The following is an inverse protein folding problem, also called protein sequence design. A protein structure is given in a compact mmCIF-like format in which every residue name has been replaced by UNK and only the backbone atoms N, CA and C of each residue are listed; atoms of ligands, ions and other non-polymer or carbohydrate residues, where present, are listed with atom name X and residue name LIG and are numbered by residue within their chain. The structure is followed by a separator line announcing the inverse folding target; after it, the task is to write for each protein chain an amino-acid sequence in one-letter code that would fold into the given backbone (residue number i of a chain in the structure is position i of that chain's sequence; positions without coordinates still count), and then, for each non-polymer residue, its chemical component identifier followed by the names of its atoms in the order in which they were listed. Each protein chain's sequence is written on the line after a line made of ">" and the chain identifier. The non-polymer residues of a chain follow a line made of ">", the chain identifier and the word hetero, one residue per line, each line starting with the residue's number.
data_IF_242500093256
#
_entry.id   IF_242500093256
#
_cell.length_a   1.000
_cell.length_b   1.000
_cell.length_c   1.000
_cell.angle_alpha   90.00
_cell.angle_beta   90.00
_cell.angle_gamma   90.00
#
_symmetry.space_group_name_H-M   'P 1'
#
loop_
_entity.id
_entity.type
_entity.pdbx_description
1 polymer ?
#
# COMPACT_ATOMS: atom_id res chain seq x y z
N UNK A 1 59.16 2.23 -6.95
CA UNK A 1 58.73 3.07 -6.02
C UNK A 1 60.02 4.35 -5.94
N UNK A 2 59.56 5.50 -6.25
CA UNK A 2 60.53 6.56 -6.44
C UNK A 2 61.44 6.74 -5.49
N UNK A 3 62.55 6.96 -5.59
CA UNK A 3 63.27 7.72 -4.69
C UNK A 3 62.85 9.34 -3.31
N UNK A 4 62.04 10.04 -4.58
CA UNK A 4 61.48 11.12 -3.84
C UNK A 4 60.21 10.88 -2.80
N UNK A 5 59.28 9.92 -3.01
CA UNK A 5 58.63 8.80 -2.82
C UNK A 5 58.99 8.48 -1.35
N UNK A 6 60.08 8.00 -1.57
CA UNK A 6 61.06 7.04 0.10
C UNK A 6 61.30 8.18 0.96
N UNK A 7 62.28 9.34 0.18
CA UNK A 7 62.41 10.25 1.18
C UNK A 7 61.41 11.34 1.57
N UNK A 8 60.02 11.33 0.64
CA UNK A 8 58.90 11.75 1.50
C UNK A 8 57.80 11.31 2.96
N UNK A 9 58.25 10.11 2.86
CA UNK A 9 57.67 8.91 3.47
C UNK A 9 58.24 9.26 4.94
N UNK A 10 59.84 9.08 4.98
CA UNK A 10 61.00 8.94 5.79
C UNK A 10 60.53 10.51 6.60
N UNK A 11 60.73 11.40 6.04
CA UNK A 11 60.12 12.67 7.08
C UNK A 11 58.71 12.52 7.76
N UNK A 12 57.55 11.97 7.30
CA UNK A 12 56.24 11.85 7.36
C UNK A 12 56.60 10.55 8.51
N UNK A 13 56.83 9.91 8.72
CA UNK A 13 57.40 8.64 9.43
C UNK A 13 58.40 9.53 11.04
N UNK A 14 58.92 10.14 10.45
CA UNK A 14 60.19 10.82 11.59
C UNK A 14 59.81 12.39 12.22
N UNK A 15 58.01 13.20 11.89
CA UNK A 15 57.65 14.14 11.85
C UNK A 15 56.50 12.92 13.05
N UNK A 16 56.17 11.68 12.95
CA UNK A 16 55.16 10.91 13.91
C UNK A 16 54.04 10.33 13.14
N UNK A 17 54.01 10.37 12.12
CA UNK A 17 52.89 9.69 11.38
C UNK A 17 52.89 8.36 11.29
N UNK A 18 51.88 7.61 12.22
CA UNK A 18 52.04 5.82 12.03
C UNK A 18 51.27 5.39 11.11
N UNK A 19 50.56 6.31 10.22
CA UNK A 19 49.60 5.50 9.33
C UNK A 19 50.22 5.53 7.82
N UNK A 20 50.04 4.38 7.53
CA UNK A 20 50.15 3.74 6.67
C UNK A 20 49.53 4.26 5.06
N UNK A 21 48.34 3.95 5.25
CA UNK A 21 46.89 4.80 4.61
C UNK A 21 47.32 5.70 3.91
N UNK A 22 47.04 6.24 2.67
CA UNK A 22 46.88 7.44 1.89
C UNK A 22 45.70 8.42 2.93
N UNK A 23 45.81 9.29 2.84
CA UNK A 23 45.38 10.66 3.67
C UNK A 23 43.93 10.48 2.24
N UNK A 24 42.99 10.91 2.98
CA UNK A 24 41.83 11.44 2.19
C UNK A 24 42.25 12.71 1.14
N UNK A 25 42.35 12.04 -0.13
CA UNK A 25 42.19 12.96 -1.09
C UNK A 25 41.40 13.89 -1.29
N UNK A 26 41.59 15.21 -1.47
CA UNK A 26 40.42 16.27 -1.92
C UNK A 26 39.83 15.43 -3.13
N UNK A 27 38.65 15.20 -3.59
CA UNK A 27 37.35 14.88 -4.88
C UNK A 27 37.52 15.94 -5.57
N UNK A 28 36.88 15.16 -6.74
CA UNK A 28 36.19 16.33 -7.41
C UNK A 28 35.29 17.50 -6.56
N UNK A 29 35.04 18.33 -6.29
CA UNK A 29 34.45 19.74 -5.73
C UNK A 29 32.81 18.71 -5.69
N UNK A 30 32.37 18.20 -4.54
CA UNK A 30 30.96 18.02 -4.33
C UNK A 30 29.88 19.20 -4.43
N UNK A 31 28.55 18.54 -5.50
CA UNK A 31 28.02 19.51 -5.47
C UNK A 31 27.39 20.51 -4.13
N UNK A 32 27.56 21.57 -4.66
CA UNK A 32 26.90 22.50 -3.72
C UNK A 32 25.50 22.24 -2.77
N UNK A 33 25.67 22.40 -1.33
CA UNK A 33 24.22 22.29 -0.75
C UNK A 33 23.56 22.57 -1.37
N UNK A 34 23.58 24.09 -1.36
CA UNK A 34 22.65 24.84 -2.12
C UNK A 34 21.65 24.77 -3.04
N UNK A 35 22.63 24.08 -3.99
CA UNK A 35 22.04 23.71 -5.22
C UNK A 35 20.66 22.17 -5.07
N UNK A 36 21.56 21.21 -4.03
CA UNK A 36 20.49 20.64 -3.63
C UNK A 36 19.40 21.05 -2.88
N UNK A 37 19.89 21.70 -2.19
CA UNK A 37 18.84 22.70 -1.55
C UNK A 37 17.60 23.41 -2.48
N UNK A 38 17.64 23.41 -3.50
CA UNK A 38 16.55 24.24 -4.56
C UNK A 38 16.22 23.48 -5.08
N UNK A 39 17.05 22.58 -5.66
CA UNK A 39 16.17 20.91 -6.28
C UNK A 39 14.67 20.50 -5.18
N UNK A 40 15.41 20.49 -4.13
CA UNK A 40 14.47 19.75 -2.86
C UNK A 40 13.34 20.52 -2.67
N UNK A 41 13.43 22.38 -2.80
CA UNK A 41 12.47 23.10 -2.80
C UNK A 41 11.36 22.98 -3.98
N UNK A 42 11.70 22.65 -5.16
CA UNK A 42 11.10 22.74 -6.41
C UNK A 42 10.30 21.66 -6.33
N UNK A 43 10.95 20.44 -5.54
CA UNK A 43 9.73 19.06 -5.21
C UNK A 43 8.42 19.34 -4.32
N UNK A 44 9.28 20.38 -3.38
CA UNK A 44 8.53 20.28 -1.95
C UNK A 44 7.07 20.71 -2.46
N UNK A 45 7.26 21.59 -3.78
CA UNK A 45 6.13 23.02 -4.29
C UNK A 45 5.32 22.08 -5.18
N UNK A 46 5.97 20.97 -6.09
CA UNK A 46 5.20 20.29 -7.00
C UNK A 46 5.84 18.92 -6.95
N UNK A 47 4.88 17.89 -5.94
CA UNK A 47 5.15 16.56 -5.71
C UNK A 47 5.30 15.79 -7.20
N UNK A 48 4.57 16.34 -8.15
CA UNK A 48 4.61 15.29 -9.81
C UNK A 48 5.66 15.66 -10.86
N UNK A 49 6.35 16.90 -10.46
CA UNK A 49 7.07 17.62 -11.20
C UNK A 49 8.29 16.27 -11.74
N UNK A 50 8.89 16.31 -12.95
CA UNK A 50 9.65 15.76 -13.66
C UNK A 50 10.96 16.07 -13.69
N UNK A 51 11.83 14.80 -13.94
CA UNK A 51 13.71 14.98 -14.44
C UNK A 51 13.80 16.02 -15.21
N UNK A 52 12.78 15.95 -16.52
CA UNK A 52 13.15 17.19 -17.40
C UNK A 52 12.83 18.41 -17.17
N UNK A 53 11.58 18.22 -16.30
CA UNK A 53 11.46 19.91 -15.97
C UNK A 53 12.14 20.60 -14.90
N UNK A 54 12.65 19.67 -13.88
CA UNK A 54 13.36 19.74 -13.25
C UNK A 54 14.93 20.20 -13.95
N UNK A 55 15.34 19.39 -14.84
CA UNK A 55 16.65 20.06 -15.98
C UNK A 55 16.12 21.95 -16.47
N UNK A 56 15.00 22.15 -16.35
CA UNK A 56 14.13 23.60 -17.33
C UNK A 56 14.32 24.64 -16.11
N UNK A 57 14.00 23.97 -14.56
CA UNK A 57 14.07 24.85 -13.85
C UNK A 57 15.15 25.53 -13.05
N UNK A 58 16.09 24.22 -13.38
CA UNK A 58 17.95 24.38 -12.64
C UNK A 58 18.77 24.15 -13.78
N UNK A 59 18.93 24.90 -14.75
CA UNK A 59 19.63 24.38 -15.95
C UNK A 59 21.10 24.37 -15.28
N UNK A 60 21.66 25.14 -14.17
CA UNK A 60 23.04 24.79 -13.95
C UNK A 60 23.53 23.72 -13.34
N UNK A 61 22.24 22.46 -13.51
CA UNK A 61 22.66 21.24 -12.92
C UNK A 61 22.18 20.13 -14.11
N UNK A 62 23.69 19.11 -14.40
CA UNK A 62 22.54 18.20 -15.51
C UNK A 62 22.05 17.53 -14.77
N UNK A 63 21.11 17.11 -16.15
CA UNK A 63 19.97 15.90 -15.37
C UNK A 63 20.83 14.42 -14.58
N UNK A 64 21.37 14.05 -14.99
CA UNK A 64 22.21 12.99 -14.58
C UNK A 64 22.76 12.76 -12.81
N UNK A 65 23.08 14.96 -12.69
CA UNK A 65 23.27 15.15 -11.38
C UNK A 65 22.11 14.97 -10.49
N UNK A 66 21.03 15.79 -10.78
CA UNK A 66 19.91 15.84 -10.37
C UNK A 66 19.17 14.61 -9.87
N UNK A 67 19.17 13.65 -10.98
CA UNK A 67 19.00 12.58 -10.65
C UNK A 67 19.86 11.85 -9.59
N UNK A 68 20.94 11.59 -9.31
CA UNK A 68 22.16 11.55 -8.53
C UNK A 68 21.46 12.47 -6.87
N UNK A 69 21.29 13.65 -7.20
CA UNK A 69 20.71 14.35 -5.77
C UNK A 69 19.40 13.73 -5.09
N UNK A 70 18.61 13.38 -5.99
CA UNK A 70 17.47 12.70 -5.81
C UNK A 70 17.51 11.74 -5.28
N UNK A 71 18.16 10.73 -5.68
CA UNK A 71 18.18 9.06 -5.18
C UNK A 71 19.34 9.09 -4.29
N UNK A 72 20.53 9.31 -3.99
CA UNK A 72 21.73 9.24 -3.38
C UNK A 72 21.55 10.49 -2.03
N UNK A 73 21.08 11.44 -2.57
CA UNK A 73 21.44 12.80 -1.01
C UNK A 73 20.21 13.02 -0.46
N UNK A 74 19.28 12.80 -1.34
CA UNK A 74 17.84 13.31 -0.57
C UNK A 74 16.68 11.83 -0.22
N UNK A 75 17.63 10.73 -0.96
CA UNK A 75 16.73 9.64 -0.86
C UNK A 75 15.23 9.16 -0.93
N UNK A 76 15.00 9.99 -2.10
CA UNK A 76 13.67 10.39 -2.50
C UNK A 76 13.75 8.90 -3.72
N UNK A 77 12.05 8.24 -3.72
CA UNK A 77 12.09 7.32 -4.41
C UNK A 77 10.59 7.55 -5.73
N UNK A 78 10.62 7.53 -6.87
CA UNK A 78 9.47 7.43 -7.22
C UNK A 78 8.18 6.38 -7.09
N UNK A 79 7.28 7.29 -6.51
CA UNK A 79 6.14 6.62 -6.36
C UNK A 79 5.52 7.02 -7.72
N UNK A 80 4.40 5.65 -7.93
CA UNK A 80 3.58 5.56 -9.29
C UNK A 80 2.08 5.92 -8.32
N UNK A 81 1.46 7.23 -9.06
CA UNK A 81 0.27 7.38 -8.53
C UNK A 81 -1.18 6.25 -8.93
N UNK A 82 -1.66 5.66 -7.45
CA UNK A 82 -2.76 5.27 -7.93
C UNK A 82 -3.81 5.76 -8.33
N UNK A 83 -4.07 5.12 -9.25
CA UNK A 83 -5.67 5.14 -9.68
C UNK A 83 -7.10 5.41 -8.85
N UNK A 84 -7.14 6.56 -8.55
CA UNK A 84 -8.31 6.50 -7.94
C UNK A 84 -9.65 6.69 -8.64
N UNK A 85 -10.44 6.16 -8.53
CA UNK A 85 -11.35 6.52 -9.59
C UNK A 85 -12.86 7.45 -9.63
N UNK A 86 -12.37 8.06 -8.85
CA UNK A 86 -13.23 9.88 -8.31
C UNK A 86 -12.64 10.75 -7.56
N UNK A 87 -12.80 11.75 -7.43
CA UNK A 87 -11.96 12.55 -6.81
C UNK A 87 -13.48 12.44 -5.38
N UNK A 88 -12.96 12.71 -4.26
CA UNK A 88 -13.94 11.96 -3.23
C UNK A 88 -14.63 13.79 -2.82
N UNK A 89 -15.71 14.16 -3.02
CA UNK A 89 -16.51 15.08 -2.38
C UNK A 89 -16.32 14.99 -0.82
N UNK A 90 -15.98 16.61 -0.12
CA UNK A 90 -16.01 16.28 1.21
C UNK A 90 -16.84 15.41 2.33
N UNK A 91 -18.41 15.26 1.63
CA UNK A 91 -19.29 14.34 2.26
C UNK A 91 -18.66 13.09 1.79
N UNK A 92 -18.43 12.60 0.60
CA UNK A 92 -18.11 11.08 0.34
C UNK A 92 -16.56 10.69 1.89
N UNK A 93 -16.24 11.72 2.07
CA UNK A 93 -14.72 11.71 2.84
C UNK A 93 -15.23 11.83 4.34
N UNK A 94 -16.33 12.25 4.80
CA UNK A 94 -17.05 12.61 6.16
C UNK A 94 -17.84 11.52 6.02
N UNK A 95 -18.56 10.93 5.14
CA UNK A 95 -19.13 8.96 4.99
C UNK A 95 -18.46 8.43 5.71
N UNK A 96 -16.68 8.29 4.80
CA UNK A 96 -15.84 7.54 4.92
C UNK A 96 -15.49 7.19 6.53
N UNK A 97 -15.01 8.73 7.39
CA UNK A 97 -14.39 8.98 8.46
C UNK A 97 -15.10 9.21 9.57
N UNK A 98 -16.85 8.93 9.34
CA UNK A 98 -17.74 8.18 10.36
C UNK A 98 -17.86 7.05 10.79
N UNK A 99 -17.67 5.94 9.25
CA UNK A 99 -17.52 4.77 9.77
C UNK A 99 -15.90 4.26 10.34
N UNK A 100 -15.54 5.23 10.41
CA UNK A 100 -13.92 4.66 11.07
C UNK A 100 -14.68 4.82 13.01
N UNK A 101 -15.30 5.61 13.32
CA UNK A 101 -16.01 5.36 14.75
C UNK A 101 -16.64 4.01 15.05
N UNK A 102 -17.29 3.47 14.16
CA UNK A 102 -18.28 2.34 14.54
C UNK A 102 -17.76 0.85 14.94
N UNK A 103 -16.64 0.79 14.60
CA UNK A 103 -16.02 -0.50 14.72
C UNK A 103 -14.39 -0.28 15.73
N UNK A 104 -14.58 0.34 16.81
CA UNK A 104 -13.42 0.28 17.16
C UNK A 104 -13.30 -0.96 18.58
N UNK A 105 -12.22 -1.72 18.26
CA UNK A 105 -11.75 -3.04 18.96
C UNK A 105 -13.21 -4.16 19.24
N UNK A 106 -13.03 -5.19 19.06
CA UNK A 106 -14.19 -6.25 19.73
C UNK A 106 -14.52 -6.56 18.18
N UNK A 107 -14.46 -6.22 16.87
CA UNK A 107 -14.91 -7.02 15.40
C UNK A 107 -13.84 -7.64 15.04
N UNK A 108 -14.71 -9.10 14.80
CA UNK A 108 -13.87 -10.30 14.02
C UNK A 108 -14.07 -9.98 12.68
N UNK A 109 -13.36 -10.00 11.56
CA UNK A 109 -13.44 -9.92 10.44
C UNK A 109 -13.28 -11.11 9.66
N UNK A 110 -14.20 -11.99 8.83
CA UNK A 110 -13.89 -13.28 8.29
C UNK A 110 -14.10 -12.84 6.75
N UNK A 111 -13.14 -12.96 5.91
CA UNK A 111 -12.75 -13.10 4.52
C UNK A 111 -12.04 -13.96 4.35
N UNK A 112 -11.82 -14.42 2.92
CA UNK A 112 -10.90 -15.25 2.28
C UNK A 112 -9.43 -14.96 2.29
N UNK A 113 -8.70 -15.85 1.97
CA UNK A 113 -7.71 -15.75 1.71
C UNK A 113 -7.26 -15.03 0.51
N UNK A 114 -7.79 -14.49 -0.55
CA UNK A 114 -7.31 -13.81 -1.81
C UNK A 114 -5.90 -13.06 -1.47
N UNK A 115 -4.89 -12.82 -1.98
CA UNK A 115 -3.81 -12.25 -1.91
C UNK A 115 -3.76 -10.43 -1.54
N UNK A 116 -4.80 -10.14 -2.16
CA UNK A 116 -4.73 -8.72 -1.18
C UNK A 116 -5.34 -8.47 -0.32
N UNK A 117 -6.03 -9.53 0.53
CA UNK A 117 -6.60 -9.91 2.00
C UNK A 117 -5.51 -10.14 2.89
N UNK A 118 -4.68 -10.93 2.82
CA UNK A 118 -3.89 -11.80 3.06
C UNK A 118 -2.29 -10.56 3.69
N UNK A 119 -2.12 -10.02 2.38
CA UNK A 119 -1.32 -8.70 1.98
C UNK A 119 -0.73 -8.05 3.44
N UNK A 120 0.59 -8.06 3.93
CA UNK A 120 1.28 -7.29 5.03
C UNK A 120 0.38 -5.94 5.35
N UNK A 121 0.54 -5.19 4.34
CA UNK A 121 -0.66 -3.69 4.18
C UNK A 121 -1.97 -4.06 4.78
N UNK A 122 -2.65 -5.04 4.44
CA UNK A 122 -3.68 -5.07 4.70
C UNK A 122 -3.97 -5.63 6.02
N UNK A 123 -3.49 -6.71 6.56
CA UNK A 123 -3.56 -7.04 7.79
C UNK A 123 -2.75 -6.40 9.04
N UNK A 124 -1.88 -5.74 8.48
CA UNK A 124 -1.26 -4.51 9.38
C UNK A 124 -1.80 -3.30 9.36
N UNK A 125 -3.45 -2.87 8.90
CA UNK A 125 -4.29 -1.82 8.77
C UNK A 125 -5.63 -2.43 9.67
N UNK A 126 -5.64 -3.83 9.56
CA UNK A 126 -6.60 -4.15 10.38
C UNK A 126 -6.57 -4.34 12.06
N UNK A 127 -5.27 -5.09 11.92
CA UNK A 127 -4.61 -4.94 13.59
C UNK A 127 -4.51 -3.29 14.05
N UNK A 128 -3.94 -2.46 13.17
CA UNK A 128 -4.28 -0.79 13.46
C UNK A 128 -5.85 -0.26 13.86
N UNK A 129 -6.76 -0.97 13.30
CA UNK A 129 -8.24 -0.92 13.79
C UNK A 129 -8.48 -1.80 14.86
N UNK A 130 -7.32 -2.92 15.08
CA UNK A 130 -7.94 -3.83 16.87
C UNK A 130 -8.78 -4.44 15.96
N UNK A 131 -8.92 -5.35 14.95
CA UNK A 131 -9.97 -6.51 14.44
C UNK A 131 -8.92 -7.50 14.36
N UNK A 132 -10.20 -8.64 15.00
CA UNK A 132 -9.90 -9.73 14.96
C UNK A 132 -10.01 -10.63 13.63
N UNK A 133 -8.94 -11.39 12.74
CA UNK A 133 -8.92 -11.87 11.56
C UNK A 133 -9.58 -13.19 11.79
N UNK A 134 -10.18 -13.72 11.79
CA UNK A 134 -10.82 -15.13 11.22
C UNK A 134 -10.24 -15.61 10.86
N UNK A 135 -9.75 -17.00 11.27
CA UNK A 135 -8.87 -17.84 9.91
C UNK A 135 -10.00 -18.43 8.65
N UNK A 136 -9.74 -18.39 7.64
CA UNK A 136 -10.75 -18.82 6.92
C UNK A 136 -9.80 -19.97 5.68
N UNK A 137 -10.38 -21.28 5.55
CA UNK A 137 -9.42 -22.16 5.05
C UNK A 137 -9.34 -21.77 3.56
N UNK A 138 -8.39 -22.37 2.73
CA UNK A 138 -8.23 -22.11 1.44
C UNK A 138 -9.39 -22.82 0.60
N UNK A 139 -9.59 -22.26 -0.40
CA UNK A 139 -10.96 -22.85 -1.80
C UNK A 139 -12.06 -23.37 -1.00
N UNK A 140 -12.69 -22.26 0.06
CA UNK A 140 -14.20 -22.61 1.21
C UNK A 140 -15.42 -22.06 0.83
N UNK A 141 -15.62 -21.70 -0.12
CA UNK A 141 -16.83 -20.63 -0.72
C UNK A 141 -18.06 -21.31 0.13
N UNK A 142 -18.46 -22.84 0.27
CA UNK A 142 -19.29 -23.28 1.14
C UNK A 142 -19.51 -22.31 2.86
N UNK A 143 -18.29 -21.94 3.07
CA UNK A 143 -17.81 -21.77 4.51
C UNK A 143 -17.97 -19.96 4.40
N UNK A 144 -18.14 -19.47 3.36
CA UNK A 144 -18.68 -17.91 3.58
C UNK A 144 -19.76 -17.51 3.37
N UNK A 145 -20.24 -17.06 4.11
CA UNK A 145 -21.74 -16.37 3.72
C UNK A 145 -21.85 -15.20 3.10
N UNK A 146 -21.07 -14.73 2.57
CA UNK A 146 -21.18 -13.88 1.43
C UNK A 146 -21.34 -15.14 0.28
N UNK A 147 -20.68 -16.06 -0.23
CA UNK A 147 -20.71 -17.03 -1.22
C UNK A 147 -21.69 -17.72 -1.06
N UNK A 148 -22.24 -18.49 0.00
CA UNK A 148 -23.64 -19.34 -0.11
C UNK A 148 -24.91 -18.70 0.80
N UNK A 149 -24.91 -17.36 0.74
CA UNK A 149 -26.15 -16.65 1.15
C UNK A 149 -26.63 -15.82 0.33
N UNK A 150 -25.24 -14.00 0.72
CA UNK A 150 -25.52 -13.10 -0.15
C UNK A 150 -25.60 -13.02 -1.58
N UNK A 151 -24.46 -13.43 -1.92
CA UNK A 151 -24.07 -13.24 -3.18
C UNK A 151 -25.40 -14.11 -4.42
N UNK A 152 -25.68 -15.84 -3.98
CA UNK A 152 -27.08 -16.35 -5.32
C UNK A 152 -27.90 -15.86 -5.33
N UNK A 153 -28.38 -15.04 -3.87
CA UNK A 153 -29.70 -14.01 -3.45
C UNK A 153 -29.85 -12.59 -4.48
N UNK A 154 -28.34 -12.05 -4.55
CA UNK A 154 -28.09 -10.93 -5.44
C UNK A 154 -27.95 -11.05 -7.01
N UNK A 155 -27.50 -12.41 -7.23
CA UNK A 155 -27.39 -12.64 -8.68
C UNK A 155 -28.87 -13.33 -8.50
N UNK A 156 -29.63 -13.84 -8.39
CA UNK A 156 -31.19 -14.26 -8.74
C UNK A 156 -31.91 -13.26 -9.19
N UNK A 157 -31.74 -11.87 -7.67
CA UNK A 157 -32.39 -10.58 -8.20
C UNK A 157 -31.27 -9.91 -9.34
N UNK A 158 -30.44 -9.73 -9.76
CA UNK A 158 -29.68 -9.25 -10.78
C UNK A 158 -30.07 -10.20 -12.21
N UNK A 159 -30.16 -11.27 -12.05
CA UNK A 159 -30.44 -12.19 -13.69
C UNK A 159 -31.23 -11.47 -14.65
N UNK A 160 -30.77 -11.93 -15.36
CA UNK A 160 -31.64 -10.82 -16.66
C UNK A 160 -31.50 -9.37 -17.23
N UNK A 161 -31.55 -8.53 -16.01
CA UNK A 161 -31.04 -7.50 -16.03
C UNK A 161 -30.39 -6.41 -16.80
N UNK A 162 -30.55 -5.56 -17.74
CA UNK A 162 -29.29 -4.95 -18.32
C UNK A 162 -29.39 -3.67 -18.12
N UNK A 163 -28.09 -3.29 -17.44
CA UNK A 163 -27.92 -1.96 -17.03
C UNK A 163 -27.21 -1.16 -17.84
N UNK A 164 -27.19 0.34 -18.13
CA UNK A 164 -26.66 0.96 -19.35
C UNK A 164 -25.13 1.19 -18.50
N UNK A 165 -25.12 1.76 -17.50
CA UNK A 165 -24.22 2.25 -16.72
C UNK A 165 -23.66 1.29 -15.68
N UNK A 166 -22.16 1.76 -15.07
CA UNK A 166 -22.48 1.22 -13.71
C UNK A 166 -22.83 1.80 -12.36
N UNK A 167 -23.38 3.44 -12.64
CA UNK A 167 -23.95 4.09 -11.41
C UNK A 167 -25.82 3.47 -11.26
N UNK A 168 -26.11 2.76 -12.16
CA UNK A 168 -27.55 1.94 -12.21
C UNK A 168 -27.17 0.96 -11.51
N UNK A 169 -26.12 0.20 -11.68
CA UNK A 169 -25.87 -1.25 -11.38
C UNK A 169 -25.48 -1.04 -9.87
N UNK A 170 -24.68 -0.02 -9.06
CA UNK A 170 -24.84 0.60 -7.86
C UNK A 170 -25.75 0.16 -7.30
N UNK A 171 -26.78 1.40 -7.86
CA UNK A 171 -28.20 1.93 -7.74
C UNK A 171 -29.14 0.40 -7.16
N UNK A 172 -28.92 -0.48 -8.19
CA UNK A 172 -30.08 -1.61 -8.09
C UNK A 172 -28.95 -2.57 -6.82
N UNK A 173 -27.85 -2.56 -6.43
CA UNK A 173 -27.34 -3.28 -5.62
C UNK A 173 -27.63 -3.07 -4.33
N UNK A 174 -27.65 -0.91 -4.01
CA UNK A 174 -27.75 -0.41 -3.03
C UNK A 174 -29.44 -1.08 -2.23
N UNK A 175 -30.01 -1.09 -3.46
CA UNK A 175 -31.49 -1.15 -3.16
C UNK A 175 -32.09 -2.55 -2.66
N UNK A 176 -31.30 -3.51 -3.57
CA UNK A 176 -31.27 -5.23 -2.78
C UNK A 176 -30.99 -5.14 -1.38
N UNK A 177 -29.46 -4.28 -1.18
CA UNK A 177 -28.73 -4.70 0.10
C UNK A 177 -29.75 -3.83 1.39
N UNK A 178 -30.23 -2.86 0.81
CA UNK A 178 -31.50 -1.88 1.94
C UNK A 178 -32.30 -2.51 2.07
N UNK A 179 -33.26 -3.25 1.02
CA UNK A 179 -34.63 -3.94 1.27
C UNK A 179 -34.69 -5.36 1.67
N UNK A 180 -33.36 -5.90 2.40
CA UNK A 180 -33.67 -7.18 3.18
C UNK A 180 -33.18 -6.24 4.51
N UNK A 181 -34.74 -7.79 4.89
CA UNK A 181 -34.61 -7.63 6.35
C UNK A 181 -33.27 -7.85 7.12
N UNK A 182 -33.19 -7.28 8.22
CA UNK A 182 -32.00 -7.52 9.26
C UNK A 182 -31.66 -9.44 9.90
N UNK A 183 -32.90 -9.59 9.90
CA UNK A 183 -33.15 -11.56 9.84
C UNK A 183 -32.34 -11.94 9.01
N UNK A 184 -32.47 -11.71 8.00
CA UNK A 184 -32.34 -12.22 6.39
C UNK A 184 -30.16 -12.51 6.73
N UNK A 185 -30.11 -10.98 7.16
CA UNK A 185 -28.40 -10.96 7.75
C UNK A 185 -27.88 -12.09 8.39
N UNK A 186 -28.70 -11.87 9.44
CA UNK A 186 -28.44 -13.14 10.64
C UNK A 186 -28.73 -14.68 10.57
N UNK A 187 -29.60 -14.62 10.20
CA UNK A 187 -29.92 -16.07 9.37
C UNK A 187 -28.51 -16.58 8.50
N UNK A 188 -28.45 -15.48 7.78
CA UNK A 188 -27.03 -16.36 7.14
C UNK A 188 -25.51 -16.40 7.61
N UNK A 189 -25.17 -15.40 8.57
CA UNK A 189 -24.19 -15.97 9.64
C UNK A 189 -24.15 -16.78 10.58
N UNK A 190 -25.52 -17.16 11.63
CA UNK A 190 -25.75 -18.15 12.04
C UNK A 190 -25.43 -19.66 11.38
N UNK A 191 -26.23 -19.60 9.81
CA UNK A 191 -25.94 -21.11 9.46
C UNK A 191 -24.47 -21.22 9.05
N UNK A 192 -23.57 -20.05 9.45
CA UNK A 192 -22.01 -20.26 9.54
C UNK A 192 -21.74 -21.80 10.28
N UNK A 193 -22.07 -21.84 12.00
CA UNK A 193 -21.80 -22.85 12.20
C UNK A 193 -22.27 -23.65 12.45
N UNK A 194 -23.91 -24.26 11.76
CA UNK A 194 -24.08 -25.41 11.34
C UNK A 194 -23.56 -25.86 10.17
N UNK A 195 -22.86 -25.00 9.03
CA UNK A 195 -21.78 -25.41 8.02
C UNK A 195 -20.60 -25.81 8.51
N UNK A 196 -19.72 -25.88 9.40
CA UNK A 196 -18.15 -25.44 10.20
C UNK A 196 -18.86 -26.89 10.89
N UNK A 197 -19.65 -27.15 11.29
CA UNK A 197 -19.94 -28.37 12.13
C UNK A 197 -19.66 -29.53 10.96
N UNK A 198 -20.55 -29.29 9.60
CA UNK A 198 -21.19 -30.01 8.69
C UNK A 198 -19.21 -30.73 8.30
N UNK A 199 -18.83 -29.45 8.14
CA UNK A 199 -17.13 -29.74 7.35
C UNK A 199 -16.45 -30.89 8.68
N UNK A 200 -16.56 -29.92 9.59
CA UNK A 200 -16.09 -31.36 10.86
C UNK A 200 -16.51 -32.66 10.57
N UNK A 201 -17.52 -32.92 10.16
CA UNK A 201 -18.32 -33.83 10.41
C UNK A 201 -17.91 -35.09 9.45
N UNK A 202 -17.43 -34.40 8.13
CA UNK A 202 -17.31 -34.46 6.63
C UNK A 202 -15.68 -34.51 6.83
N UNK A 203 -14.77 -34.19 7.71
CA UNK A 203 -13.26 -34.56 7.76
C UNK A 203 -12.95 -33.33 6.75
N UNK A 204 -13.60 -32.35 6.65
CA UNK A 204 -13.03 -31.30 5.91
C UNK A 204 -13.08 -31.52 3.87
N UNK A 205 -14.38 -32.37 4.45
CA UNK A 205 -14.68 -32.13 2.47
C UNK A 205 -16.04 -31.06 2.53
N UNK A 206 -16.49 -30.87 1.64
CA UNK A 206 -17.30 -29.77 1.14
C UNK A 206 -18.77 -29.85 1.81
N UNK A 207 -18.87 -28.96 2.07
CA UNK A 207 -20.77 -28.99 2.44
C UNK A 207 -21.76 -28.39 1.03
N UNK A 208 -22.34 -29.26 1.30
CA UNK A 208 -23.47 -28.89 0.03
C UNK A 208 -24.13 -27.89 0.58
N UNK A 209 -24.71 -27.60 -0.79
CA UNK A 209 -25.74 -25.82 -0.44
C UNK A 209 -26.95 -26.83 -0.19
#
# INVERSE_FOLDING_TARGET
>A
MNVKNVSKWCREFAAGRTEVHDVERSGRPSLSDETAAKVEQTMREDRRITLDDLCILVPEVSRSTIHRILTEKLQYRKACAKWVPRMLTEDHQRQRNRRRGMLSKGVSIFHDNARPHVACTTVALLQQFGWDIVTHPPYSPDLAPSDYHLFPKLKEHLAGTRFNNDDEVKDEVQRFLNGMAASWYDMGIQKLLQRLQKCIDRNGDYVEK
#
